data_IF_351960328403
#
_entry.id   IF_351960328403
#
_cell.length_a   1.000
_cell.length_b   1.000
_cell.length_c   1.000
_cell.angle_alpha   90.00
_cell.angle_beta   90.00
_cell.angle_gamma   90.00
#
_symmetry.space_group_name_H-M   'P 1'
#
loop_
_entity.id
_entity.type
_entity.pdbx_description
1 polymer ?
#
# COMPACT_ATOMS: atom_id res chain seq x y z
N UNK A 1 9.46 -16.83 -16.65
CA UNK A 1 8.64 -16.48 -15.39
C UNK A 1 7.38 -15.74 -15.61
N UNK A 2 6.28 -15.14 -15.30
CA UNK A 2 5.42 -14.31 -15.92
C UNK A 2 6.37 -12.92 -14.85
N UNK A 3 6.20 -12.07 -15.94
CA UNK A 3 6.55 -10.54 -15.45
C UNK A 3 5.69 -9.74 -14.56
N UNK A 4 6.15 -9.28 -13.56
CA UNK A 4 5.15 -8.36 -13.23
C UNK A 4 4.57 -6.87 -14.06
N UNK A 5 3.44 -6.40 -13.84
CA UNK A 5 3.41 -5.20 -14.39
C UNK A 5 4.68 -4.20 -14.06
N UNK A 6 5.14 -3.48 -15.14
CA UNK A 6 6.48 -2.07 -14.76
C UNK A 6 5.58 -1.14 -14.26
N UNK A 7 4.57 -0.71 -14.38
CA UNK A 7 4.30 0.53 -13.56
C UNK A 7 3.65 0.29 -12.33
N UNK A 8 3.90 1.21 -11.27
CA UNK A 8 3.86 1.13 -10.04
C UNK A 8 2.19 1.50 -9.48
N UNK A 9 1.61 1.35 -8.58
CA UNK A 9 0.28 1.78 -7.95
C UNK A 9 0.31 2.56 -7.59
N UNK A 10 1.19 3.09 -6.84
CA UNK A 10 1.02 4.39 -6.00
C UNK A 10 1.79 5.47 -6.85
N UNK A 11 1.00 6.78 -6.36
CA UNK A 11 0.89 7.88 -7.18
C UNK A 11 3.22 8.46 -6.92
N UNK A 12 2.86 8.38 -5.57
CA UNK A 12 4.75 8.82 -5.36
C UNK A 12 5.77 7.85 -6.07
N UNK A 13 5.65 6.61 -6.25
CA UNK A 13 6.10 5.37 -6.90
C UNK A 13 5.94 5.54 -8.42
N UNK A 14 5.60 6.23 -8.70
CA UNK A 14 4.76 6.45 -10.14
C UNK A 14 5.48 7.79 -10.98
N UNK A 15 5.68 8.62 -9.97
CA UNK A 15 6.45 9.95 -9.75
C UNK A 15 8.25 9.39 -9.99
N UNK A 16 8.58 8.60 -8.96
CA UNK A 16 9.83 8.08 -9.38
C UNK A 16 10.13 7.01 -10.34
N UNK A 17 9.24 6.46 -10.88
CA UNK A 17 9.17 5.84 -11.93
C UNK A 17 9.18 6.96 -13.34
N UNK A 18 8.16 7.66 -13.42
CA UNK A 18 8.00 8.17 -14.99
C UNK A 18 9.09 9.22 -15.05
N UNK A 19 10.01 10.22 -14.08
CA UNK A 19 11.50 10.75 -13.85
C UNK A 19 12.32 9.84 -14.31
N UNK A 20 12.49 8.59 -14.02
CA UNK A 20 13.65 7.72 -14.30
C UNK A 20 13.32 7.31 -15.76
N UNK A 21 12.52 7.12 -16.02
CA UNK A 21 11.72 6.70 -17.64
C UNK A 21 12.45 7.75 -18.65
N UNK A 22 11.63 9.19 -18.30
CA UNK A 22 11.67 10.34 -18.74
C UNK A 22 13.51 10.17 -18.90
N UNK A 23 14.37 10.26 -18.29
CA UNK A 23 15.14 10.90 -18.05
C UNK A 23 16.08 9.99 -18.49
N UNK A 24 15.98 8.50 -18.88
CA UNK A 24 16.68 7.30 -19.68
C UNK A 24 16.14 7.19 -20.86
N UNK A 25 15.24 7.65 -21.38
CA UNK A 25 14.12 7.68 -22.66
C UNK A 25 15.00 8.89 -23.55
N UNK A 26 15.60 10.03 -22.96
CA UNK A 26 16.29 10.99 -23.51
C UNK A 26 18.35 10.01 -24.09
N UNK A 27 18.54 9.09 -23.53
CA UNK A 27 19.40 8.50 -24.00
C UNK A 27 19.34 7.11 -24.55
N UNK A 28 18.14 6.65 -24.77
CA UNK A 28 17.51 5.30 -25.12
C UNK A 28 16.84 5.74 -26.96
N UNK A 29 15.91 6.83 -26.33
CA UNK A 29 15.21 7.15 -27.27
C UNK A 29 15.41 7.30 -28.99
N UNK A 30 15.84 7.49 -29.06
CA UNK A 30 16.73 7.79 -30.52
C UNK A 30 17.21 6.12 -31.19
N UNK A 31 17.97 5.33 -30.25
CA UNK A 31 17.64 4.26 -30.69
C UNK A 31 16.77 3.31 -31.59
N UNK A 32 15.27 3.34 -30.42
CA UNK A 32 14.34 2.48 -30.59
C UNK A 32 13.01 3.80 -31.16
N UNK A 33 13.50 4.58 -32.56
CA UNK A 33 13.03 5.58 -33.21
C UNK A 33 11.84 6.22 -32.29
N UNK A 34 12.34 6.79 -31.00
CA UNK A 34 11.13 7.92 -30.33
C UNK A 34 11.99 9.26 -30.85
N UNK A 35 11.24 10.52 -31.03
CA UNK A 35 11.58 11.55 -31.86
C UNK A 35 11.99 12.41 -30.60
N UNK A 36 12.54 13.58 -30.92
CA UNK A 36 13.29 14.55 -30.04
C UNK A 36 11.90 15.46 -29.35
N UNK A 37 10.41 15.74 -30.36
CA UNK A 37 9.44 16.17 -29.64
C UNK A 37 8.96 15.12 -28.91
N UNK A 38 8.90 13.91 -28.61
CA UNK A 38 8.40 12.90 -27.55
C UNK A 38 9.05 12.93 -26.66
N UNK A 39 10.45 12.81 -26.40
CA UNK A 39 11.12 12.65 -25.09
C UNK A 39 11.23 14.13 -24.74
N UNK A 40 11.01 15.19 -25.24
CA UNK A 40 10.58 16.81 -24.49
C UNK A 40 9.51 16.70 -23.88
N UNK A 41 7.89 16.07 -24.63
CA UNK A 41 7.05 16.16 -24.28
C UNK A 41 7.01 14.94 -22.84
N UNK A 42 7.64 13.78 -23.00
CA UNK A 42 7.76 13.26 -21.98
C UNK A 42 8.44 13.36 -20.44
N UNK A 43 9.54 14.54 -21.13
CA UNK A 43 10.29 15.14 -19.98
C UNK A 43 9.41 16.15 -19.22
N UNK A 44 8.59 16.95 -20.33
CA UNK A 44 7.52 18.02 -19.50
C UNK A 44 6.71 16.80 -18.96
N UNK A 45 5.79 15.91 -18.97
CA UNK A 45 4.86 15.12 -18.78
C UNK A 45 5.41 14.64 -17.35
N UNK A 46 6.66 13.97 -16.82
CA UNK A 46 7.58 14.00 -15.77
C UNK A 46 7.13 14.90 -15.00
N UNK A 47 7.64 16.10 -15.19
CA UNK A 47 7.97 17.39 -14.36
C UNK A 47 6.05 18.04 -14.07
N UNK A 48 5.34 18.00 -14.73
CA UNK A 48 3.67 18.24 -14.56
C UNK A 48 3.52 17.49 -13.57
N UNK A 49 3.80 16.10 -13.33
CA UNK A 49 2.89 15.24 -12.46
C UNK A 49 3.97 15.46 -11.17
N UNK A 50 4.80 15.50 -11.63
CA UNK A 50 5.79 15.63 -10.27
C UNK A 50 5.59 17.02 -9.27
N UNK A 51 5.21 18.09 -9.95
CA UNK A 51 4.57 19.01 -9.65
C UNK A 51 3.24 19.51 -8.79
N UNK A 52 2.34 18.53 -9.56
CA UNK A 52 1.10 18.17 -8.84
C UNK A 52 1.16 17.39 -7.86
N UNK A 53 2.18 15.89 -7.91
CA UNK A 53 2.01 15.50 -6.41
C UNK A 53 2.05 16.19 -4.93
N UNK A 54 3.60 16.93 -5.33
CA UNK A 54 4.12 17.97 -4.68
C UNK A 54 3.03 19.45 -4.34
N UNK A 55 2.34 19.91 -4.99
CA UNK A 55 1.12 20.76 -5.25
C UNK A 55 0.45 20.29 -3.82
N UNK A 56 -0.33 19.14 -4.02
CA UNK A 56 -1.48 18.15 -3.50
C UNK A 56 -0.82 18.06 -1.89
N UNK A 57 0.68 17.49 -1.66
CA UNK A 57 1.16 17.24 -0.51
C UNK A 57 1.12 18.98 0.27
N UNK A 58 2.01 19.60 -0.37
CA UNK A 58 1.79 21.07 0.44
C UNK A 58 0.10 21.56 0.81
N UNK A 59 -0.43 21.53 -0.26
CA UNK A 59 -1.98 22.10 0.16
C UNK A 59 -2.33 21.13 1.13
N UNK A 60 -2.25 20.20 1.33
CA UNK A 60 -2.85 19.26 2.32
C UNK A 60 -1.90 19.41 3.18
N UNK A 61 -0.56 19.70 4.03
CA UNK A 61 -0.11 20.12 4.83
C UNK A 61 -0.31 21.81 5.10
N UNK A 62 -0.67 22.60 4.30
CA UNK A 62 -1.05 23.78 4.51
C UNK A 62 -2.89 24.07 5.59
N UNK A 63 -3.70 23.07 4.80
CA UNK A 63 -5.24 22.63 5.49
C UNK A 63 -4.80 22.46 6.89
N UNK A 64 -4.02 21.17 7.10
CA UNK A 64 -3.70 20.86 8.07
C UNK A 64 -3.03 21.71 9.44
N UNK A 65 -2.26 22.85 8.98
CA UNK A 65 -2.26 23.65 9.95
C UNK A 65 -2.76 24.81 10.33
N UNK A 66 -3.61 25.08 9.11
CA UNK A 66 -4.63 25.94 9.21
C UNK A 66 -5.96 25.66 10.30
N UNK A 67 -6.00 23.62 10.32
CA UNK A 67 -7.08 23.44 11.07
C UNK A 67 -6.54 23.48 12.39
N UNK A 68 -5.31 23.37 12.41
CA UNK A 68 -4.69 23.30 14.05
C UNK A 68 -4.69 24.33 14.41
N UNK A 69 -4.12 25.38 13.82
CA UNK A 69 -4.42 27.06 14.55
C UNK A 69 -5.62 27.47 14.49
N UNK A 70 -6.75 27.52 13.58
CA UNK A 70 -8.52 27.61 14.31
C UNK A 70 -8.76 27.02 15.42
N UNK A 71 -8.48 25.79 15.47
CA UNK A 71 -8.63 24.68 17.02
C UNK A 71 -7.75 26.07 17.79
N UNK A 72 -6.44 26.35 18.10
CA UNK A 72 -5.79 26.83 18.90
C UNK A 72 -6.69 28.08 19.18
N UNK A 73 -7.23 29.30 18.30
CA UNK A 73 -7.46 30.48 18.76
C UNK A 73 -9.41 29.68 18.84
N UNK A 74 -9.84 28.80 19.32
CA UNK A 74 -11.26 28.63 19.40
C UNK A 74 -10.87 28.32 20.70
N UNK A 75 -10.49 27.26 21.06
CA UNK A 75 -10.46 26.16 22.20
C UNK A 75 -9.25 26.38 22.85
N UNK A 76 -7.95 27.53 23.15
CA UNK A 76 -7.08 26.97 23.99
C UNK A 76 -7.45 27.48 24.93
N UNK A 77 -6.43 27.13 26.23
CA UNK A 77 -7.13 28.12 27.79
C UNK A 77 -6.17 29.68 27.99
N UNK A 78 -6.91 30.59 28.23
CA UNK A 78 -5.93 31.89 28.87
C UNK A 78 -5.03 31.78 29.08
N UNK A 79 -4.40 32.64 28.25
CA UNK A 79 -2.52 33.36 28.35
C UNK A 79 -1.35 32.30 27.39
N UNK A 80 -2.36 30.85 26.42
CA UNK A 80 -1.67 30.05 25.78
C UNK A 80 -0.87 30.95 24.98
N UNK A 81 0.20 30.30 24.54
CA UNK A 81 0.89 31.35 23.16
C UNK A 81 0.01 31.38 21.95
N UNK A 82 -0.07 32.16 20.83
CA UNK A 82 -1.07 32.26 19.87
C UNK A 82 -0.33 31.41 18.25
N UNK A 83 1.18 31.20 18.92
CA UNK A 83 1.72 30.37 17.85
C UNK A 83 1.50 31.24 16.11
N UNK A 84 2.37 31.17 15.78
CA UNK A 84 2.35 31.48 14.05
C UNK A 84 0.96 31.24 13.57
N UNK A 85 1.05 32.17 12.60
CA UNK A 85 -0.07 32.55 11.51
C UNK A 85 0.39 31.96 10.31
N UNK A 86 -0.38 30.69 10.13
CA UNK A 86 0.04 29.40 8.78
C UNK A 86 -0.04 30.43 8.16
N UNK A 87 1.17 30.14 6.99
CA UNK A 87 1.74 30.21 5.63
C UNK A 87 0.79 29.24 4.37
N UNK A 88 0.57 30.12 3.45
CA UNK A 88 0.26 29.85 2.35
C UNK A 88 1.55 29.31 1.63
N UNK A 89 1.17 27.76 0.81
CA UNK A 89 2.21 27.14 0.31
C UNK A 89 2.39 28.08 -1.01
N UNK A 90 3.90 27.74 -1.38
CA UNK A 90 4.19 28.46 -2.54
C UNK A 90 3.89 27.30 -4.13
N UNK A 91 2.95 27.96 -5.05
CA UNK A 91 2.17 27.15 -5.85
C UNK A 91 3.62 27.41 -7.06
N UNK A 92 4.11 26.38 -7.12
CA UNK A 92 4.91 26.09 -8.51
C UNK A 92 3.91 25.67 -10.14
N UNK A 93 3.87 26.21 -10.77
CA UNK A 93 3.28 26.07 -12.36
C UNK A 93 4.54 25.67 -13.07
N UNK A 94 3.46 24.15 -13.79
CA UNK A 94 4.96 24.08 -14.87
C UNK A 94 4.94 25.15 -16.12
N UNK A 95 6.04 24.93 -17.00
CA UNK A 95 6.67 25.80 -18.12
C UNK A 95 5.55 25.50 -18.96
N UNK A 96 5.44 24.51 -19.00
CA UNK A 96 4.76 23.68 -20.19
C UNK A 96 3.26 23.46 -19.87
N UNK A 97 2.12 23.37 -19.97
CA UNK A 97 0.55 22.57 -20.30
C UNK A 97 1.18 21.26 -20.96
N UNK A 98 0.63 20.51 -20.30
CA UNK A 98 0.90 19.06 -21.04
C UNK A 98 -0.53 18.40 -21.18
N UNK A 99 -1.20 17.66 -22.00
CA UNK A 99 -2.09 16.66 -22.35
C UNK A 99 -2.86 15.67 -21.38
N UNK A 100 -4.04 15.60 -21.24
CA UNK A 100 -4.48 14.87 -20.03
C UNK A 100 -4.07 13.24 -20.62
N UNK A 101 -4.04 12.37 -19.71
CA UNK A 101 -3.86 11.31 -19.79
C UNK A 101 -2.18 10.52 -19.99
N UNK A 102 -1.24 11.28 -19.06
CA UNK A 102 0.20 11.00 -19.19
C UNK A 102 0.20 9.53 -19.17
N UNK A 103 -0.17 9.04 -18.58
CA UNK A 103 0.37 6.95 -18.03
C UNK A 103 -0.59 6.80 -19.46
N UNK A 104 -1.21 6.97 -20.41
CA UNK A 104 -1.95 6.24 -20.86
C UNK A 104 -1.08 6.46 -22.00
N UNK A 105 -0.19 7.60 -22.38
CA UNK A 105 0.54 8.02 -23.79
C UNK A 105 1.31 7.32 -23.45
N UNK A 106 2.35 7.35 -22.00
CA UNK A 106 3.95 6.74 -21.69
C UNK A 106 3.33 4.82 -22.27
N UNK A 107 2.36 4.71 -21.85
CA UNK A 107 2.03 3.11 -21.94
C UNK A 107 2.00 2.88 -23.26
N UNK A 108 1.39 3.61 -24.45
CA UNK A 108 1.42 3.72 -25.67
C UNK A 108 2.81 3.76 -26.52
N UNK A 109 3.46 5.00 -25.42
CA UNK A 109 4.98 5.05 -26.57
C UNK A 109 6.16 3.84 -25.26
N UNK A 110 5.54 3.40 -24.02
CA UNK A 110 6.57 2.16 -23.68
C UNK A 110 6.10 0.54 -25.09
N UNK A 111 4.90 0.83 -25.49
CA UNK A 111 4.23 -0.52 -26.07
C UNK A 111 5.24 -0.12 -27.38
N UNK A 112 5.21 0.84 -28.22
CA UNK A 112 6.18 1.03 -29.37
C UNK A 112 7.75 1.05 -29.06
N UNK A 113 8.15 1.11 -28.33
CA UNK A 113 9.46 1.33 -27.57
C UNK A 113 9.94 -0.32 -27.83
N UNK A 114 9.05 -1.49 -26.86
CA UNK A 114 9.06 -2.23 -26.99
C UNK A 114 9.24 -3.66 -28.85
N UNK A 115 8.40 -2.50 -29.20
CA UNK A 115 8.02 -3.24 -30.42
C UNK A 115 8.78 -3.27 -31.89
N UNK A 116 9.95 -1.89 -31.68
CA UNK A 116 10.71 -1.52 -32.26
C UNK A 116 11.86 -2.63 -32.92
N UNK A 117 12.32 -2.84 -33.88
CA UNK A 117 13.26 -3.56 -34.02
C UNK A 117 15.04 -3.31 -33.54
N UNK A 118 15.23 -2.24 -33.15
CA UNK A 118 16.18 -2.11 -32.26
C UNK A 118 15.98 -2.03 -30.92
N UNK A 119 15.00 -2.67 -30.30
CA UNK A 119 14.64 -2.63 -28.60
C UNK A 119 15.49 -4.09 -28.49
N UNK A 120 16.13 -4.27 -27.14
CA UNK A 120 16.86 -4.96 -25.92
C UNK A 120 16.49 -5.40 -24.72
N UNK A 121 16.50 -5.94 -23.98
CA UNK A 121 16.45 -6.14 -22.90
C UNK A 121 17.48 -5.19 -22.22
N UNK A 122 18.25 -4.54 -22.38
CA UNK A 122 18.96 -4.07 -21.97
C UNK A 122 18.83 -2.91 -21.85
N UNK A 123 17.97 -2.16 -22.86
CA UNK A 123 17.55 -0.61 -23.37
C UNK A 123 16.13 -0.94 -22.44
N UNK A 124 15.28 -1.86 -22.58
CA UNK A 124 14.34 -2.23 -21.64
C UNK A 124 14.38 -2.15 -19.97
N UNK A 125 15.17 -2.68 -19.57
CA UNK A 125 15.86 -3.07 -18.15
C UNK A 125 16.37 -1.19 -17.91
N UNK A 126 16.97 -0.54 -18.36
CA UNK A 126 17.78 0.73 -18.36
C UNK A 126 16.22 1.46 -17.95
N UNK A 127 15.36 1.37 -18.87
CA UNK A 127 14.07 2.53 -19.00
C UNK A 127 12.97 2.41 -17.77
N UNK A 128 13.16 0.98 -17.05
CA UNK A 128 12.84 0.26 -16.28
C UNK A 128 11.00 -0.29 -16.65
N UNK A 129 11.22 -0.57 -17.97
CA UNK A 129 9.36 -1.20 -18.73
C UNK A 129 9.94 -2.52 -18.82
N UNK A 130 11.04 -3.58 -18.47
CA UNK A 130 10.44 -4.75 -17.71
C UNK A 130 10.15 -5.42 -16.28
N UNK A 131 8.89 -5.45 -16.27
CA UNK A 131 8.59 -5.92 -14.64
C UNK A 131 9.48 -6.62 -13.99
N UNK A 132 9.68 -6.95 -12.86
CA UNK A 132 10.86 -7.82 -11.57
C UNK A 132 9.74 -8.70 -12.21
N UNK A 133 11.12 -9.93 -12.49
CA UNK A 133 10.06 -11.36 -12.42
C UNK A 133 9.65 -11.44 -11.39
N UNK A 134 8.68 -12.35 -11.24
CA UNK A 134 7.58 -12.64 -10.15
C UNK A 134 8.92 -13.98 -9.38
N UNK A 135 8.63 -12.93 -7.90
CA UNK A 135 9.34 -13.98 -7.12
C UNK A 135 8.52 -15.26 -6.74
N UNK A 136 9.28 -16.05 -6.89
CA UNK A 136 8.01 -17.66 -6.44
C UNK A 136 6.97 -17.09 -5.59
N UNK A 137 6.00 -17.43 -4.88
CA UNK A 137 5.75 -17.35 -3.86
C UNK A 137 6.16 -18.12 -3.05
N UNK A 138 6.57 -17.82 -1.81
CA UNK A 138 7.31 -18.58 -0.76
C UNK A 138 6.77 -20.02 -0.45
N UNK A 139 7.36 -20.75 -0.60
CA UNK A 139 6.92 -22.11 -0.11
C UNK A 139 5.91 -22.27 0.81
N UNK A 140 4.91 -22.89 0.42
CA UNK A 140 3.77 -22.73 1.60
C UNK A 140 4.09 -23.81 2.98
N UNK A 141 5.58 -24.28 3.21
CA UNK A 141 6.08 -25.02 4.11
C UNK A 141 7.06 -24.10 5.20
N UNK A 142 6.79 -23.44 4.67
CA UNK A 142 8.04 -21.61 4.92
C UNK A 142 7.10 -20.55 5.60
N UNK A 143 5.30 -20.69 5.15
CA UNK A 143 4.64 -19.66 5.81
C UNK A 143 4.67 -19.35 7.27
N UNK A 144 3.98 -18.43 7.52
CA UNK A 144 3.89 -18.24 9.09
C UNK A 144 2.79 -17.12 9.14
N UNK A 145 1.22 -17.03 9.74
CA UNK A 145 0.72 -15.76 9.78
C UNK A 145 0.44 -14.80 10.97
N UNK A 146 0.74 -13.85 10.19
CA UNK A 146 0.39 -12.75 11.31
C UNK A 146 -0.77 -12.54 11.74
N UNK A 147 -1.43 -12.63 13.19
CA UNK A 147 -2.61 -12.18 13.77
C UNK A 147 -2.79 -10.88 14.37
N UNK A 148 -3.81 -9.96 14.20
CA UNK A 148 -4.18 -8.99 14.94
C UNK A 148 -5.51 -8.74 15.62
N UNK A 149 -5.78 -8.83 16.70
CA UNK A 149 -6.82 -8.61 17.24
C UNK A 149 -6.98 -7.48 17.56
N UNK A 150 -8.74 -6.91 17.32
CA UNK A 150 -9.46 -5.58 17.80
C UNK A 150 -10.37 -6.32 18.72
N UNK A 151 -11.38 -5.35 19.71
CA UNK A 151 -12.43 -5.77 20.88
C UNK A 151 -12.95 -4.78 19.72
N UNK A 152 -14.38 -4.97 18.94
CA UNK A 152 -15.18 -4.18 18.34
C UNK A 152 -16.91 -4.54 19.09
N UNK A 153 -17.51 -3.63 19.32
CA UNK A 153 -18.64 -4.05 19.73
C UNK A 153 -19.18 -5.32 20.21
N UNK A 154 -18.13 -5.60 21.09
CA UNK A 154 -18.64 -6.35 21.95
C UNK A 154 -18.14 -7.74 21.56
N UNK A 155 -16.86 -7.85 20.14
CA UNK A 155 -16.33 -9.11 19.33
C UNK A 155 -15.33 -8.79 19.68
N UNK A 156 -14.64 -9.95 19.09
CA UNK A 156 -13.13 -10.14 18.85
C UNK A 156 -12.92 -10.03 17.45
N UNK A 157 -12.36 -9.45 16.34
CA UNK A 157 -12.12 -9.64 15.10
C UNK A 157 -10.48 -9.77 15.37
N UNK A 158 -10.57 -11.08 14.27
CA UNK A 158 -8.78 -11.56 13.93
C UNK A 158 -9.08 -10.92 12.69
N UNK A 159 -7.87 -10.62 12.63
CA UNK A 159 -7.33 -9.70 11.32
C UNK A 159 -5.95 -10.75 11.10
N UNK A 160 -6.04 -11.20 9.56
CA UNK A 160 -5.18 -12.08 9.46
C UNK A 160 -4.68 -11.40 7.39
N UNK A 161 -3.79 -11.85 7.13
CA UNK A 161 -3.78 -11.81 5.09
C UNK A 161 -3.73 -12.63 4.87
N UNK A 162 -4.25 -12.86 3.58
CA UNK A 162 -4.14 -14.24 2.53
C UNK A 162 -3.03 -14.03 1.68
N UNK A 163 -1.81 -15.25 1.38
CA UNK A 163 -1.32 -15.25 0.72
C UNK A 163 -1.87 -16.15 -0.83
N UNK A 164 -1.26 -15.28 -1.45
CA UNK A 164 -1.87 -16.41 -3.15
C UNK A 164 -2.00 -18.07 -3.00
N UNK A 165 -0.93 -18.66 -2.68
CA UNK A 165 -0.86 -19.59 -2.66
C UNK A 165 -1.00 -20.85 -1.72
N UNK A 166 -2.37 -20.08 -0.85
CA UNK A 166 -2.79 -21.01 0.63
C UNK A 166 -4.71 -21.01 0.40
N UNK A 167 -5.49 -21.70 0.62
CA UNK A 167 -6.43 -21.71 0.62
C UNK A 167 -7.20 -21.03 1.76
N UNK A 168 -6.91 -21.25 3.05
CA UNK A 168 -7.30 -20.14 3.95
C UNK A 168 -6.38 -20.38 5.09
N UNK A 169 -6.54 -19.96 5.89
CA UNK A 169 -6.47 -20.26 7.78
C UNK A 169 -7.40 -21.34 8.61
N UNK A 170 -6.05 -21.50 9.27
CA UNK A 170 -6.95 -22.42 10.57
C UNK A 170 -7.17 -21.89 11.59
N UNK A 171 -8.16 -20.86 12.65
CA UNK A 171 -8.08 -20.23 14.01
C UNK A 171 -8.06 -21.37 14.99
N UNK A 172 -7.05 -21.21 15.98
CA UNK A 172 -7.93 -21.59 17.35
C UNK A 172 -7.82 -20.99 18.57
N UNK A 173 -8.49 -20.95 19.63
CA UNK A 173 -8.42 -20.11 20.63
C UNK A 173 -8.51 -20.73 21.88
N UNK A 174 -7.96 -19.90 22.91
CA UNK A 174 -8.09 -20.34 24.01
C UNK A 174 -8.45 -19.88 24.77
N UNK A 175 -9.64 -19.89 25.57
CA UNK A 175 -10.45 -19.23 26.32
C UNK A 175 -10.25 -18.85 27.98
N UNK A 176 -8.73 -19.19 28.26
CA UNK A 176 -8.56 -19.18 29.20
C UNK A 176 -8.31 -20.25 30.53
N UNK A 177 -8.43 -21.41 29.51
CA UNK A 177 -8.66 -22.96 30.25
C UNK A 177 -7.51 -23.50 29.93
N UNK A 178 -6.28 -23.03 29.03
CA UNK A 178 -5.37 -23.50 28.86
C UNK A 178 -5.23 -24.86 27.64
N UNK A 179 -6.44 -24.75 27.05
CA UNK A 179 -6.45 -25.37 25.98
C UNK A 179 -7.15 -25.17 24.72
N UNK A 180 -6.38 -25.46 23.56
CA UNK A 180 -6.64 -24.89 22.25
C UNK A 180 -7.80 -25.48 21.38
N UNK A 181 -8.70 -24.58 20.97
CA UNK A 181 -10.05 -25.14 20.76
C UNK A 181 -10.42 -24.73 19.06
N UNK A 182 -10.55 -25.73 17.83
CA UNK A 182 -11.08 -24.74 16.60
C UNK A 182 -11.93 -24.46 17.03
N UNK A 183 -11.63 -22.79 16.29
CA UNK A 183 -12.56 -21.72 16.11
C UNK A 183 -12.77 -21.50 14.82
N UNK A 184 -12.66 -21.56 13.57
CA UNK A 184 -13.13 -21.34 12.59
C UNK A 184 -12.06 -21.98 11.19
N UNK A 185 -12.02 -22.24 10.11
CA UNK A 185 -12.03 -22.24 8.92
C UNK A 185 -12.49 -20.89 8.36
N UNK A 186 -11.13 -20.12 7.82
CA UNK A 186 -11.63 -18.69 7.38
C UNK A 186 -10.62 -18.96 5.70
N UNK A 187 -11.32 -18.34 4.83
CA UNK A 187 -10.93 -18.22 3.61
C UNK A 187 -11.24 -16.57 2.87
N UNK A 188 -11.41 -16.04 3.99
CA UNK A 188 -12.03 -14.58 3.31
C UNK A 188 -11.29 -14.35 4.69
N UNK A 189 -9.99 -12.87 4.27
CA UNK A 189 -9.42 -11.86 5.25
C UNK A 189 -10.28 -11.59 6.50
N UNK A 190 -9.81 -11.74 8.08
CA UNK A 190 -10.86 -10.88 8.98
C UNK A 190 -11.87 -12.18 9.49
N UNK A 191 -11.90 -12.60 10.71
CA UNK A 191 -12.56 -13.54 11.42
C UNK A 191 -13.82 -12.52 12.72
N UNK A 192 -14.22 -12.21 12.47
CA UNK A 192 -15.32 -12.22 13.82
C UNK A 192 -15.68 -13.31 14.53
N UNK A 193 -15.01 -13.50 15.78
CA UNK A 193 -15.65 -14.09 16.78
C UNK A 193 -16.69 -13.61 17.72
N UNK A 194 -18.11 -14.18 17.25
CA UNK A 194 -19.26 -13.87 18.39
C UNK A 194 -19.63 -14.80 19.20
N UNK A 195 -18.43 -15.75 19.80
CA UNK A 195 -18.76 -16.26 21.25
C UNK A 195 -19.57 -14.84 22.39
N UNK A 196 -20.60 -15.34 23.03
CA UNK A 196 -20.66 -14.75 23.79
C UNK A 196 -19.56 -14.38 24.96
N UNK A 197 -19.29 -13.21 25.37
CA UNK A 197 -18.55 -12.87 26.76
C UNK A 197 -19.68 -12.59 28.07
N UNK A 198 -19.13 -13.67 28.95
CA UNK A 198 -20.24 -13.79 30.40
C UNK A 198 -19.19 -13.13 31.06
N UNK A 199 -17.95 -12.96 31.44
CA UNK A 199 -16.83 -12.85 32.78
C UNK A 199 -15.45 -12.31 31.61
N UNK A 200 -14.73 -11.32 32.76
CA UNK A 200 -13.70 -10.59 32.90
C UNK A 200 -12.70 -11.90 32.44
N UNK A 201 -12.15 -12.64 30.84
CA UNK A 201 -11.04 -13.48 30.35
C UNK A 201 -9.92 -12.91 29.53
N UNK A 202 -9.38 -13.36 29.41
CA UNK A 202 -7.84 -13.38 28.58
C UNK A 202 -8.37 -14.13 27.52
N UNK A 203 -8.52 -14.63 26.62
CA UNK A 203 -8.79 -14.96 25.44
C UNK A 203 -7.33 -14.59 24.44
N UNK A 204 -6.80 -15.83 23.99
CA UNK A 204 -5.74 -16.43 23.18
C UNK A 204 -5.80 -16.67 21.88
N UNK A 205 -5.32 -16.24 21.08
CA UNK A 205 -5.71 -16.69 19.56
C UNK A 205 -4.15 -17.43 18.65
N UNK A 206 -4.48 -18.25 17.65
CA UNK A 206 -3.47 -18.60 17.02
C UNK A 206 -3.89 -19.56 15.83
N UNK A 207 -3.56 -19.03 14.73
CA UNK A 207 -3.45 -19.25 13.59
C UNK A 207 -2.14 -20.00 12.61
N UNK A 208 -2.82 -21.22 11.51
CA UNK A 208 -2.00 -22.04 10.80
C UNK A 208 -2.63 -21.79 9.20
N UNK A 209 -2.00 -21.53 8.14
CA UNK A 209 -2.16 -21.71 6.87
C UNK A 209 -2.66 -23.03 6.16
N UNK A 210 -3.75 -22.79 5.62
CA UNK A 210 -4.50 -23.77 5.37
C UNK A 210 -4.14 -24.26 3.74
N UNK A 211 -3.55 -25.23 2.93
CA UNK A 211 -3.56 -25.29 1.32
C UNK A 211 -4.35 -26.84 1.07
N UNK A 212 -5.25 -27.01 0.32
CA UNK A 212 -6.32 -27.95 0.49
C UNK A 212 -6.43 -28.16 1.46
N UNK A 213 -6.31 -29.68 1.65
CA UNK A 213 -7.07 -30.49 3.06
C UNK A 213 -5.38 -30.53 4.35
N UNK A 214 -4.58 -29.46 3.73
CA UNK A 214 -3.68 -29.46 4.54
C UNK A 214 -3.47 -28.25 5.25
N UNK A 215 -2.63 -28.11 6.89
CA UNK A 215 -2.42 -27.23 7.12
C UNK A 215 -0.31 -27.41 6.52
N UNK A 216 -0.25 -26.22 6.66
CA UNK A 216 1.04 -25.75 5.87
C UNK A 216 1.44 -24.93 6.50
N UNK A 217 3.28 -24.99 6.69
CA UNK A 217 4.04 -23.75 7.17
C UNK A 217 4.09 -24.01 8.89
N UNK A 218 3.84 -22.91 9.09
CA UNK A 218 4.31 -22.17 10.76
C UNK A 218 2.70 -22.09 11.53
N UNK A 219 2.43 -22.28 12.95
CA UNK A 219 1.74 -21.45 13.45
C UNK A 219 1.93 -20.23 13.79
N UNK A 220 1.26 -19.37 13.75
CA UNK A 220 1.57 -18.02 14.45
C UNK A 220 2.05 -17.40 15.64
N UNK A 221 2.60 -16.31 15.96
CA UNK A 221 2.77 -16.04 17.43
C UNK A 221 1.03 -15.78 18.16
N UNK A 222 1.25 -16.35 19.06
CA UNK A 222 0.27 -16.18 20.36
C UNK A 222 -0.25 -15.26 20.37
N UNK A 223 -1.39 -14.62 20.23
CA UNK A 223 -1.96 -13.28 19.94
C UNK A 223 -2.76 -13.71 21.39
N UNK A 224 -3.54 -12.42 22.41
CA UNK A 224 -4.07 -12.15 23.25
C UNK A 224 -4.49 -10.65 23.47
N UNK A 225 -6.27 -11.11 23.82
CA UNK A 225 -7.20 -10.01 24.13
C UNK A 225 -7.60 -10.20 25.45
N UNK A 226 -7.69 -9.36 26.77
CA UNK A 226 -8.83 -8.87 27.93
C UNK A 226 -10.07 -8.91 26.85
N UNK A 227 -11.18 -9.59 27.30
CA UNK A 227 -12.75 -9.46 26.91
C UNK A 227 -13.31 -9.32 28.67
N UNK A 228 -14.65 -8.60 28.60
CA UNK A 228 -15.37 -8.59 29.81
C UNK A 228 -16.08 -7.42 29.30
N UNK A 229 -17.51 -7.33 30.13
CA UNK A 229 -18.62 -6.67 29.41
C UNK A 229 -17.85 -5.53 30.36
N UNK A 230 -17.72 -4.27 29.93
CA UNK A 230 -17.93 -2.90 30.57
C UNK A 230 -19.19 -2.98 31.70
N UNK A 231 -18.86 -2.58 33.07
CA UNK A 231 -20.29 -2.45 34.10
C UNK A 231 -19.62 -1.12 34.16
N UNK A 232 -20.50 -0.58 33.04
CA UNK A 232 -21.39 0.90 33.07
C UNK A 232 -22.38 1.05 34.91
N UNK A 233 -22.19 1.93 35.68
CA UNK A 233 -22.87 1.66 36.27
C UNK A 233 -24.10 2.91 36.08
#
# INVERSE_FOLDING_TARGET
MAKNFYLPRSDQEKVTWLNNFSSKLATHGATVGVSPDEITSTSNDANEFSLLINLVASLTSAKEQAVSYKNLMRDAPLGSPAGDFPSNPEIRLPATLVAPGIFTRVRLLVQRIKNHQNYTEAIGNDLDIIGAEDTPPMAPSLLKPTLKLAYVNGHVDIIWTKPMNVSGILIQVNRGDGQWVFLAFDTIPNYTDTMPITQLALWKYRGIYMLDDAQVGQWSDTVQIAVGQDVTL
#
